data_IF_288321522085
#
_entry.id   IF_288321522085
#
_cell.length_a   1.000
_cell.length_b   1.000
_cell.length_c   1.000
_cell.angle_alpha   90.00
_cell.angle_beta   90.00
_cell.angle_gamma   90.00
#
_symmetry.space_group_name_H-M   'P 1'
#
loop_
_entity.id
_entity.type
_entity.pdbx_description
1 polymer ?
#
# COMPACT_ATOMS: atom_id res chain seq x y z
N UNK A 1 32.05 -20.69 -1.59
CA UNK A 1 31.43 -20.21 0.04
C UNK A 1 31.78 -18.96 -0.01
N UNK A 2 31.03 -18.04 -0.35
CA UNK A 2 32.01 -16.73 0.51
C UNK A 2 31.83 -16.61 1.85
N UNK A 3 32.79 -17.02 2.31
CA UNK A 3 33.29 -17.46 3.88
C UNK A 3 32.62 -15.74 4.96
N UNK A 4 32.53 -14.43 3.84
CA UNK A 4 31.96 -13.58 5.01
C UNK A 4 30.66 -13.41 4.96
N UNK A 5 29.75 -13.58 4.24
CA UNK A 5 28.25 -13.87 3.85
C UNK A 5 27.85 -14.92 5.26
N UNK A 6 28.21 -15.77 4.92
CA UNK A 6 28.24 -17.13 5.93
C UNK A 6 28.50 -16.92 7.55
N UNK A 7 29.46 -15.79 7.63
CA UNK A 7 29.75 -15.03 9.15
C UNK A 7 28.86 -14.10 9.27
N UNK A 8 27.99 -13.55 8.33
CA UNK A 8 26.84 -12.38 8.48
C UNK A 8 25.57 -13.25 8.99
N UNK A 9 25.62 -14.44 8.24
CA UNK A 9 23.96 -15.23 8.60
C UNK A 9 24.30 -15.87 9.96
N UNK A 10 25.64 -16.14 10.33
CA UNK A 10 25.56 -16.56 11.83
C UNK A 10 25.64 -15.50 12.75
N UNK A 11 26.15 -13.98 12.29
CA UNK A 11 26.00 -13.04 13.48
C UNK A 11 24.56 -12.68 13.56
N UNK A 12 23.61 -13.23 12.13
CA UNK A 12 22.02 -12.72 12.40
C UNK A 12 22.00 -13.40 13.19
N UNK A 13 22.03 -15.18 13.33
CA UNK A 13 21.84 -16.10 14.46
C UNK A 13 22.37 -15.85 15.91
N UNK A 14 23.24 -15.53 16.12
CA UNK A 14 23.86 -15.37 17.56
C UNK A 14 23.49 -13.95 18.12
N UNK A 15 23.55 -12.49 17.47
CA UNK A 15 23.24 -11.70 17.67
C UNK A 15 21.73 -10.77 17.26
N UNK A 16 21.29 -11.89 16.85
CA UNK A 16 19.63 -11.39 16.32
C UNK A 16 19.97 -9.99 15.36
N UNK A 17 20.99 -10.26 14.55
CA UNK A 17 20.96 -8.89 13.45
C UNK A 17 20.24 -9.10 12.15
N UNK A 18 19.53 -7.67 12.03
CA UNK A 18 18.32 -8.28 11.02
C UNK A 18 19.54 -8.29 9.37
N UNK A 19 18.62 -8.97 8.81
CA UNK A 19 19.45 -9.09 7.62
C UNK A 19 18.02 -8.87 6.68
N UNK A 20 18.12 -8.43 5.33
CA UNK A 20 17.09 -7.79 4.29
C UNK A 20 17.46 -8.39 2.98
N UNK A 21 16.59 -9.46 2.42
CA UNK A 21 16.58 -9.63 1.16
C UNK A 21 15.44 -9.88 0.67
N UNK A 22 14.99 -10.42 -1.07
CA UNK A 22 14.74 -10.56 -1.99
C UNK A 22 13.17 -12.16 -1.79
N UNK A 23 12.04 -11.79 -1.78
CA UNK A 23 11.73 -12.94 -1.90
C UNK A 23 11.73 -13.28 -3.54
N UNK A 24 12.17 -14.42 -3.54
CA UNK A 24 12.52 -14.98 -4.96
C UNK A 24 11.68 -16.17 -4.94
N UNK A 25 10.95 -17.26 -4.35
CA UNK A 25 10.22 -18.16 -4.67
C UNK A 25 9.38 -18.50 -3.48
N UNK A 26 8.33 -19.31 -3.85
CA UNK A 26 7.82 -20.18 -2.19
C UNK A 26 7.41 -21.77 -2.86
N UNK A 27 8.14 -22.79 -1.72
CA UNK A 27 8.42 -24.07 -2.30
C UNK A 27 7.28 -24.39 -0.36
N UNK A 28 6.53 -26.11 -0.65
CA UNK A 28 6.07 -26.33 0.43
C UNK A 28 6.76 -27.12 0.86
N UNK A 29 7.47 -26.65 2.32
CA UNK A 29 8.40 -28.13 2.79
C UNK A 29 7.26 -28.49 3.64
N UNK A 30 8.28 -29.96 3.69
CA UNK A 30 7.61 -30.85 4.10
C UNK A 30 8.14 -31.19 5.73
N UNK A 31 6.76 -31.17 6.89
CA UNK A 31 7.57 -30.66 8.34
C UNK A 31 7.27 -32.49 8.56
N UNK A 32 8.18 -33.45 8.59
CA UNK A 32 7.93 -34.42 9.38
C UNK A 32 6.97 -34.79 10.77
N UNK A 33 7.65 -33.55 11.33
CA UNK A 33 6.96 -33.82 12.98
C UNK A 33 5.30 -33.69 12.67
N UNK A 34 5.08 -32.51 12.25
CA UNK A 34 3.84 -32.43 12.21
C UNK A 34 2.93 -33.06 11.14
N UNK A 35 3.48 -33.66 10.47
CA UNK A 35 3.24 -34.59 9.12
C UNK A 35 2.28 -33.67 7.89
N UNK A 36 2.54 -32.44 8.19
CA UNK A 36 2.18 -31.10 7.57
C UNK A 36 2.72 -30.35 6.20
N UNK A 37 2.25 -29.86 5.42
CA UNK A 37 3.50 -29.41 4.26
C UNK A 37 3.08 -27.50 5.02
N UNK A 38 3.80 -26.85 5.38
CA UNK A 38 4.31 -25.81 5.52
C UNK A 38 4.70 -24.84 4.04
N UNK A 39 4.11 -24.13 3.50
CA UNK A 39 4.55 -22.93 2.45
C UNK A 39 5.61 -22.18 3.19
N UNK A 40 6.72 -22.09 2.80
CA UNK A 40 7.73 -21.42 2.92
C UNK A 40 8.01 -20.19 1.89
N UNK A 41 8.31 -18.73 1.85
CA UNK A 41 9.01 -17.83 1.46
C UNK A 41 10.59 -18.39 1.17
N UNK A 42 10.99 -18.18 0.06
CA UNK A 42 12.37 -18.47 -0.68
C UNK A 42 13.07 -16.80 -0.78
N UNK A 43 14.31 -17.08 0.12
CA UNK A 43 15.69 -15.88 -0.09
C UNK A 43 16.62 -16.79 -0.05
N UNK A 44 17.05 -15.98 -1.33
CA UNK A 44 18.82 -16.48 -1.84
C UNK A 44 19.49 -15.60 -1.15
N UNK A 45 20.36 -16.31 -0.63
CA UNK A 45 21.77 -15.23 0.42
C UNK A 45 23.05 -16.00 -0.46
N UNK A 46 23.17 -15.80 -2.08
CA UNK A 46 23.81 -16.37 -2.58
C UNK A 46 23.57 -17.68 -2.81
N UNK A 47 25.03 -18.81 -2.39
CA UNK A 47 24.41 -20.22 -2.70
C UNK A 47 23.55 -20.91 -1.38
N UNK A 48 23.10 -19.81 -0.26
CA UNK A 48 22.25 -20.56 0.79
C UNK A 48 21.00 -19.75 0.88
N UNK A 49 20.42 -21.35 0.81
CA UNK A 49 18.54 -20.81 0.57
C UNK A 49 18.25 -20.73 1.85
N UNK A 50 17.40 -19.42 2.29
CA UNK A 50 16.85 -19.42 3.06
C UNK A 50 15.23 -19.45 3.43
N UNK A 51 14.71 -20.25 3.96
CA UNK A 51 13.44 -20.50 4.28
C UNK A 51 12.94 -19.78 5.30
N UNK A 52 11.65 -18.96 5.26
CA UNK A 52 11.15 -18.26 6.08
C UNK A 52 9.57 -19.05 5.78
N UNK A 53 9.02 -19.81 6.67
CA UNK A 53 7.82 -20.01 7.18
C UNK A 53 6.77 -19.14 6.98
N UNK A 54 4.95 -19.62 6.45
CA UNK A 54 4.43 -18.76 6.19
C UNK A 54 3.97 -17.93 8.04
N UNK A 55 4.11 -19.03 8.98
CA UNK A 55 3.67 -18.58 10.11
C UNK A 55 4.95 -17.44 10.63
N UNK A 56 5.86 -17.69 10.19
CA UNK A 56 6.90 -16.39 10.86
C UNK A 56 7.31 -15.31 9.67
N UNK A 57 5.85 -15.19 8.62
CA UNK A 57 6.20 -14.21 8.21
C UNK A 57 5.52 -12.92 8.15
N UNK A 58 4.39 -12.87 9.32
CA UNK A 58 4.10 -11.57 10.01
C UNK A 58 2.54 -11.46 9.18
N UNK A 59 2.13 -12.10 8.50
CA UNK A 59 1.00 -12.04 7.19
C UNK A 59 -0.09 -12.30 8.32
N UNK A 60 -1.08 -11.38 8.37
CA UNK A 60 -2.83 -11.56 9.16
C UNK A 60 -3.75 -12.88 8.72
N UNK A 61 -3.63 -13.50 7.31
CA UNK A 61 -4.09 -14.39 6.56
C UNK A 61 -2.74 -15.56 5.99
N UNK A 62 -2.73 -16.57 6.85
CA UNK A 62 -1.92 -17.70 6.14
C UNK A 62 -2.35 -18.12 5.29
N UNK A 63 -2.47 -17.92 3.47
CA UNK A 63 -2.98 -18.21 2.37
C UNK A 63 -1.89 -18.18 1.28
N UNK A 64 -1.21 -19.00 0.67
CA UNK A 64 -0.65 -19.07 -0.48
C UNK A 64 -0.68 -17.63 -1.37
N UNK A 65 -1.81 -17.05 -1.32
CA UNK A 65 -2.01 -16.52 -2.52
C UNK A 65 -1.10 -15.03 -2.00
N UNK A 66 -1.02 -14.52 -0.62
CA UNK A 66 -0.83 -13.58 -0.21
C UNK A 66 0.82 -13.65 0.03
N UNK A 67 1.83 -14.66 0.09
CA UNK A 67 3.12 -15.11 -0.14
C UNK A 67 3.01 -14.88 -1.84
N UNK A 68 1.96 -15.36 -2.57
CA UNK A 68 1.88 -14.99 -4.10
C UNK A 68 2.31 -12.74 -4.47
N UNK A 69 1.46 -12.74 -3.72
CA UNK A 69 1.95 -11.04 -3.48
C UNK A 69 3.22 -10.65 -3.03
N UNK A 70 3.56 -11.42 -2.49
CA UNK A 70 4.96 -10.46 -1.77
C UNK A 70 6.50 -11.40 -2.62
N UNK A 71 5.67 -11.64 -3.75
CA UNK A 71 7.36 -12.16 -4.40
C UNK A 71 7.99 -11.34 -5.07
N UNK A 72 9.38 -10.87 -5.28
CA UNK A 72 9.91 -9.93 -5.84
C UNK A 72 10.04 -9.08 -4.45
N UNK A 73 9.58 -8.86 -3.21
CA UNK A 73 9.48 -7.86 -2.22
C UNK A 73 10.94 -8.35 -1.69
N UNK A 74 11.61 -7.23 -1.31
CA UNK A 74 12.33 -7.67 -0.28
C UNK A 74 12.16 -7.25 1.36
N UNK A 75 12.51 -8.27 2.13
CA UNK A 75 11.89 -8.35 3.50
C UNK A 75 13.17 -8.49 4.43
N UNK A 76 13.19 -7.76 5.42
CA UNK A 76 13.53 -8.02 6.78
C UNK A 76 13.39 -9.14 7.20
N UNK A 77 15.02 -9.96 7.85
CA UNK A 77 14.41 -10.96 8.75
C UNK A 77 15.73 -11.22 9.21
N UNK A 78 15.63 -12.38 10.57
CA UNK A 78 16.54 -12.76 11.25
C UNK A 78 16.95 -14.42 11.17
N UNK A 79 17.71 -14.97 11.15
CA UNK A 79 18.04 -15.73 11.03
C UNK A 79 17.59 -16.74 12.21
N UNK A 80 17.27 -17.91 12.60
CA UNK A 80 16.87 -18.85 13.63
C UNK A 80 17.76 -19.94 13.74
N UNK A 81 17.69 -20.36 12.55
CA UNK A 81 18.76 -21.62 12.70
C UNK A 81 19.79 -21.68 10.86
N UNK A 82 20.67 -22.33 10.98
CA UNK A 82 21.60 -22.32 9.66
C UNK A 82 22.33 -24.16 9.78
N UNK A 83 21.96 -24.95 8.56
CA UNK A 83 22.15 -25.86 8.56
C UNK A 83 23.81 -26.00 7.46
N UNK A 84 25.51 -25.95 7.73
CA UNK A 84 26.32 -25.76 6.88
C UNK A 84 26.19 -27.01 6.11
N UNK A 85 25.40 -28.17 6.46
CA UNK A 85 25.74 -29.51 5.52
C UNK A 85 24.51 -29.68 3.89
N UNK A 86 23.65 -28.83 4.49
CA UNK A 86 23.09 -28.95 3.28
C UNK A 86 22.59 -27.38 2.69
N UNK A 87 23.40 -26.16 3.10
CA UNK A 87 23.31 -25.05 2.92
C UNK A 87 22.00 -24.13 3.00
N UNK A 88 21.04 -24.63 4.08
CA UNK A 88 19.77 -24.50 4.41
C UNK A 88 20.16 -23.15 5.60
N UNK A 89 18.91 -22.48 5.51
CA UNK A 89 18.49 -21.47 6.59
C UNK A 89 17.08 -21.23 6.92
N UNK A 90 16.75 -20.93 8.68
CA UNK A 90 15.35 -21.06 8.14
C UNK A 90 15.73 -19.54 9.13
N UNK A 91 14.77 -18.91 8.94
CA UNK A 91 14.05 -17.19 9.17
C UNK A 91 13.18 -16.84 9.49
N UNK A 92 13.02 -15.67 10.40
CA UNK A 92 12.11 -15.27 10.62
C UNK A 92 11.35 -14.08 10.68
N UNK A 93 10.72 -13.10 9.52
CA UNK A 93 10.32 -12.30 9.46
C UNK A 93 9.87 -11.49 11.10
N UNK A 94 8.89 -11.84 11.03
CA UNK A 94 7.98 -11.35 12.54
C UNK A 94 9.06 -11.28 13.27
N UNK A 95 10.03 -11.85 14.02
CA UNK A 95 11.24 -11.67 14.81
C UNK A 95 12.20 -10.35 14.55
N UNK A 96 12.34 -10.00 12.98
CA UNK A 96 12.89 -8.85 12.41
C UNK A 96 12.24 -7.62 12.97
N UNK A 97 10.81 -7.40 12.77
CA UNK A 97 9.83 -6.77 12.67
C UNK A 97 10.15 -6.73 14.17
N UNK A 98 9.30 -7.58 15.00
CA UNK A 98 9.37 -7.13 16.69
C UNK A 98 11.14 -6.16 17.13
N UNK A 99 11.98 -7.20 16.98
CA UNK A 99 13.17 -5.83 16.98
C UNK A 99 13.63 -4.49 16.62
N UNK A 100 12.88 -4.29 15.76
CA UNK A 100 13.23 -2.75 15.30
C UNK A 100 12.32 -2.51 14.79
N UNK A 101 10.96 -2.83 15.77
CA UNK A 101 9.47 -2.05 16.10
C UNK A 101 10.28 -1.54 17.49
N UNK A 102 10.88 -2.38 18.71
CA UNK A 102 11.20 -2.44 19.53
C UNK A 102 12.44 -1.07 19.44
N UNK A 103 13.22 -1.23 18.44
CA UNK A 103 14.25 -0.33 19.08
C UNK A 103 14.02 1.12 18.24
N UNK A 104 12.97 1.26 16.87
CA UNK A 104 12.54 2.96 16.06
C UNK A 104 11.22 2.99 16.54
N UNK A 105 10.46 2.63 17.33
CA UNK A 105 9.26 3.24 17.14
C UNK A 105 9.20 4.31 18.42
N UNK A 106 9.84 3.77 19.22
CA UNK A 106 10.39 4.54 20.68
C UNK A 106 10.63 6.06 19.77
N UNK A 107 11.83 6.25 18.97
CA UNK A 107 12.60 7.36 18.49
C UNK A 107 11.30 8.19 17.70
N UNK A 108 10.01 7.71 17.05
CA UNK A 108 8.95 8.10 16.49
C UNK A 108 8.42 9.52 17.13
N UNK A 109 7.98 10.26 16.55
CA UNK A 109 7.63 11.53 16.88
C UNK A 109 6.01 11.92 16.11
N UNK A 110 4.93 12.50 16.44
CA UNK A 110 4.15 13.06 16.03
C UNK A 110 4.57 14.03 14.83
N UNK A 111 4.12 13.97 13.57
CA UNK A 111 4.61 14.99 12.69
C UNK A 111 5.77 14.64 11.94
N UNK A 112 6.53 13.71 12.14
CA UNK A 112 7.54 13.45 11.63
C UNK A 112 7.28 12.63 9.91
N UNK A 113 8.24 13.47 8.94
CA UNK A 113 8.28 12.67 8.04
C UNK A 113 9.48 11.66 7.72
N UNK A 114 8.57 10.53 7.74
CA UNK A 114 9.78 9.20 7.28
C UNK A 114 9.34 8.12 5.86
N UNK A 115 10.20 7.74 5.35
CA UNK A 115 10.04 6.79 4.36
C UNK A 115 9.80 5.47 5.02
N UNK A 116 8.76 4.75 4.10
CA UNK A 116 8.42 3.38 4.56
C UNK A 116 8.19 2.67 3.25
N UNK A 117 8.21 1.57 3.72
CA UNK A 117 8.38 0.41 1.80
C UNK A 117 6.67 0.15 1.79
N UNK A 118 6.41 -0.08 0.29
CA UNK A 118 5.02 -0.45 -0.01
C UNK A 118 5.33 -1.88 0.10
N UNK A 119 4.68 -2.83 1.16
CA UNK A 119 4.51 -4.27 1.28
C UNK A 119 3.51 -4.27 0.36
N UNK A 120 2.53 -4.32 -0.05
CA UNK A 120 1.37 -4.56 -1.01
C UNK A 120 0.17 -3.54 -1.19
N UNK A 121 -0.27 -3.62 -2.61
CA UNK A 121 -1.24 -2.68 -2.72
C UNK A 121 -2.44 -3.05 -3.23
N UNK A 122 -3.91 -2.67 -2.69
CA UNK A 122 -5.12 -2.97 -2.68
C UNK A 122 -5.62 -1.83 -3.63
N UNK A 123 -6.98 -1.98 -4.20
CA UNK A 123 -7.70 -0.71 -5.24
C UNK A 123 -7.91 0.47 -4.39
N UNK A 124 -7.98 0.42 -2.79
CA UNK A 124 -8.36 2.23 -1.89
C UNK A 124 -7.53 2.21 -0.87
N UNK A 125 -6.16 1.13 -0.69
CA UNK A 125 -5.59 0.96 -0.06
C UNK A 125 -4.25 0.95 -0.04
N UNK A 126 -2.91 1.25 0.55
CA UNK A 126 -1.48 0.53 0.59
C UNK A 126 -1.50 0.16 1.64
N UNK A 127 -0.61 -1.23 1.90
CA UNK A 127 0.06 -1.41 3.03
C UNK A 127 1.39 -1.42 2.87
N UNK A 128 2.41 -1.04 4.36
CA UNK A 128 3.11 -0.12 4.38
C UNK A 128 3.93 -0.75 5.24
N UNK A 129 5.53 -0.66 5.48
CA UNK A 129 6.08 -0.95 6.42
C UNK A 129 7.00 0.45 6.98
N UNK A 130 6.23 0.53 8.40
CA UNK A 130 6.85 1.56 8.93
C UNK A 130 7.66 1.06 10.07
N UNK A 131 9.11 1.17 10.27
CA UNK A 131 10.55 0.44 11.40
C UNK A 131 9.44 -0.71 11.98
N UNK A 132 9.59 -2.11 10.91
CA UNK A 132 8.84 -3.26 11.62
C UNK A 132 7.49 -2.99 11.90
N UNK A 133 6.59 -2.16 12.04
CA UNK A 133 4.98 -2.23 11.66
C UNK A 133 4.43 -1.94 10.87
N UNK A 134 3.20 -3.16 10.09
CA UNK A 134 2.43 -2.60 8.89
C UNK A 134 1.26 -2.01 9.14
N UNK A 135 1.28 -0.83 8.34
CA UNK A 135 0.09 0.29 8.83
C UNK A 135 -0.32 0.11 7.48
N UNK A 136 -1.56 0.69 6.97
CA UNK A 136 -2.83 0.60 5.97
C UNK A 136 -2.83 2.25 5.63
N UNK A 137 -2.09 2.92 4.58
CA UNK A 137 -2.51 4.10 4.10
C UNK A 137 -3.86 3.84 3.16
N UNK A 138 -4.60 4.66 3.62
CA UNK A 138 -5.97 4.91 2.37
C UNK A 138 -5.67 5.85 1.59
N UNK A 139 -6.57 5.62 0.61
CA UNK A 139 -6.11 6.26 -0.97
C UNK A 139 -6.73 8.16 -0.12
N UNK A 140 -7.35 8.29 0.29
CA UNK A 140 -7.74 9.23 1.02
C UNK A 140 -6.26 10.16 1.55
N UNK A 141 -5.76 9.34 2.08
CA UNK A 141 -4.49 9.50 2.54
C UNK A 141 -3.36 9.91 1.69
N UNK A 142 -3.58 9.70 0.73
CA UNK A 142 -2.36 9.04 -0.35
C UNK A 142 -2.26 10.44 -1.55
N UNK A 143 -3.68 10.69 -1.88
CA UNK A 143 -3.83 11.86 -2.67
C UNK A 143 -4.98 12.83 -2.09
N UNK A 144 -4.62 13.58 -3.18
CA UNK A 144 -5.86 15.01 -2.76
C UNK A 144 -7.43 14.75 -4.00
N UNK A 145 -6.95 14.17 -4.30
CA UNK A 145 -7.76 13.56 -5.89
C UNK A 145 -8.19 12.43 -5.65
N UNK A 146 -9.53 11.74 -5.82
CA UNK A 146 -10.04 10.33 -6.43
C UNK A 146 -9.39 9.13 -6.86
N UNK A 147 -8.32 8.55 -6.08
CA UNK A 147 -7.61 7.13 -6.84
C UNK A 147 -9.11 6.22 -6.75
N UNK A 148 -8.89 5.77 -8.43
CA UNK A 148 -9.57 5.02 -8.91
C UNK A 148 -9.08 3.64 -8.20
N UNK A 149 -8.25 3.25 -8.42
CA UNK A 149 -7.01 2.08 -8.25
C UNK A 149 -6.06 2.20 -7.67
N UNK A 150 -5.21 2.17 -6.54
CA UNK A 150 -3.74 2.42 -6.16
C UNK A 150 -3.51 1.51 -6.71
N UNK A 151 -3.26 0.19 -7.52
CA UNK A 151 -2.56 -0.48 -8.56
C UNK A 151 -1.87 -0.06 -9.42
N UNK A 152 -2.90 1.15 -9.82
CA UNK A 152 -2.26 1.91 -11.21
C UNK A 152 -0.87 3.34 -10.82
N UNK A 153 -0.80 3.56 -9.70
CA UNK A 153 -0.01 4.46 -9.23
C UNK A 153 1.30 3.97 -8.49
N UNK A 154 1.05 3.12 -7.07
CA UNK A 154 2.07 2.54 -6.67
C UNK A 154 2.51 0.83 -6.69
N UNK A 155 3.85 0.89 -6.39
CA UNK A 155 3.96 -0.55 -7.09
C UNK A 155 4.45 -1.03 -5.37
N UNK A 156 4.48 -2.70 -5.35
CA UNK A 156 5.20 -2.92 -3.92
C UNK A 156 6.57 -2.95 -4.29
N UNK A 157 7.54 -3.16 -3.30
CA UNK A 157 8.77 -2.84 -3.07
C UNK A 157 9.12 -1.37 -3.37
N UNK A 158 8.18 -0.04 -3.57
CA UNK A 158 8.82 1.03 -3.09
C UNK A 158 8.64 1.71 -2.43
N UNK A 159 9.38 2.85 -2.36
CA UNK A 159 9.38 4.02 -1.08
C UNK A 159 8.59 5.15 -1.15
N UNK A 160 8.31 5.35 -0.45
CA UNK A 160 6.87 6.35 -0.42
C UNK A 160 7.64 7.30 1.33
N UNK A 161 7.28 8.75 1.18
CA UNK A 161 6.77 9.50 1.80
C UNK A 161 6.09 9.80 2.69
N UNK A 162 6.34 9.56 4.07
CA UNK A 162 4.83 9.94 4.65
C UNK A 162 5.01 10.51 5.63
N UNK A 163 4.13 11.41 6.20
CA UNK A 163 3.72 12.35 7.74
C UNK A 163 3.49 11.63 8.79
N UNK A 164 3.64 11.11 9.61
CA UNK A 164 3.23 10.62 11.05
C UNK A 164 2.22 11.88 11.61
N UNK A 165 0.70 11.12 10.83
CA UNK A 165 -0.61 11.98 11.07
C UNK A 165 -1.17 11.82 13.00
N UNK A 166 -1.32 10.60 13.25
CA UNK A 166 -1.41 10.04 14.42
C UNK A 166 -0.22 9.04 14.80
N UNK A 167 0.06 8.98 16.23
CA UNK A 167 0.79 8.18 16.81
C UNK A 167 0.39 7.52 18.32
N UNK A 168 0.18 6.24 18.22
CA UNK A 168 -0.20 5.76 19.49
C UNK A 168 0.56 4.38 19.66
N UNK A 169 1.54 4.55 20.00
CA UNK A 169 2.35 2.75 20.28
C UNK A 169 1.98 2.02 20.79
N UNK A 170 1.46 2.54 22.32
CA UNK A 170 0.71 1.72 23.46
C UNK A 170 -0.75 0.59 22.67
N UNK A 171 -1.72 1.60 22.24
CA UNK A 171 -2.84 0.91 21.65
C UNK A 171 -2.10 0.29 20.09
N UNK A 172 -1.18 0.84 19.36
CA UNK A 172 -0.82 0.13 18.21
C UNK A 172 -1.61 1.27 17.42
N UNK A 173 -1.57 1.89 17.18
CA UNK A 173 -2.89 3.04 16.47
C UNK A 173 -1.67 4.07 15.47
N UNK A 174 -1.74 3.92 14.47
CA UNK A 174 -1.02 4.70 13.49
C UNK A 174 -1.61 5.04 12.16
N UNK A 175 -1.84 6.46 12.27
CA UNK A 175 -2.40 7.19 10.44
C UNK A 175 -0.85 7.71 10.35
N UNK A 176 -0.62 7.37 8.67
CA UNK A 176 0.49 7.95 7.84
C UNK A 176 -0.43 8.74 6.68
N UNK A 177 0.09 10.19 6.74
CA UNK A 177 -0.10 10.97 5.43
C UNK A 177 0.35 11.18 4.50
N UNK A 178 0.73 10.48 3.40
CA UNK A 178 2.01 11.22 2.08
C UNK A 178 1.00 12.13 1.31
N UNK A 179 -0.17 12.23 1.26
CA UNK A 179 -0.83 13.81 0.55
C UNK A 179 -0.06 15.25 0.45
N UNK A 180 0.31 15.05 1.89
CA UNK A 180 0.47 16.57 2.36
C UNK A 180 1.79 17.06 1.84
N UNK A 181 2.53 16.31 0.66
CA UNK A 181 3.85 16.75 0.19
C UNK A 181 3.27 16.65 -1.14
N UNK A 182 1.79 16.92 -1.26
CA UNK A 182 1.43 16.83 -2.80
C UNK A 182 0.73 18.29 -3.29
N UNK A 183 0.68 19.07 -3.88
CA UNK A 183 -0.16 20.33 -4.15
C UNK A 183 -1.45 20.23 -4.14
N UNK A 184 -2.18 20.72 -3.09
CA UNK A 184 -3.51 20.63 -3.29
C UNK A 184 -4.28 21.12 -4.27
N UNK A 185 -5.04 20.52 -5.42
CA UNK A 185 -5.38 21.00 -6.51
C UNK A 185 -6.12 21.92 -6.33
N UNK A 186 -6.94 22.13 -5.09
CA UNK A 186 -8.71 22.41 -5.18
C UNK A 186 -8.23 23.88 -4.63
N UNK A 187 -6.96 24.47 -4.50
CA UNK A 187 -6.67 25.49 -4.19
C UNK A 187 -6.65 26.09 -4.87
N UNK A 188 -6.49 25.90 -6.22
CA UNK A 188 -6.59 26.68 -7.61
C UNK A 188 -7.58 26.31 -8.69
N UNK A 189 -8.33 25.45 -8.10
CA UNK A 189 -9.60 25.42 -8.80
C UNK A 189 -10.63 26.16 -9.93
N UNK A 190 -10.40 27.13 -9.13
CA UNK A 190 -11.48 28.11 -9.57
C UNK A 190 -10.63 28.96 -10.76
N UNK A 191 -9.51 28.76 -11.35
CA UNK A 191 -8.56 28.98 -12.57
C UNK A 191 -9.39 28.08 -13.42
N UNK A 192 -9.69 27.23 -13.30
CA UNK A 192 -10.44 25.53 -14.60
C UNK A 192 -11.90 25.71 -14.53
N UNK A 193 -12.54 25.92 -13.50
CA UNK A 193 -14.16 25.62 -13.15
C UNK A 193 -14.60 26.99 -12.73
N UNK A 194 -15.84 27.34 -12.53
CA UNK A 194 -17.12 27.75 -12.56
C UNK A 194 -18.45 27.92 -11.96
N UNK A 195 -18.81 27.83 -10.84
CA UNK A 195 -20.04 28.18 -11.32
C UNK A 195 -21.06 27.78 -11.94
N UNK A 196 -22.39 26.76 -12.49
CA UNK A 196 -22.86 27.01 -13.55
C UNK A 196 -21.77 26.36 -14.93
N UNK A 197 -20.57 26.75 -15.08
CA UNK A 197 -19.83 26.63 -16.01
C UNK A 197 -20.10 25.20 -16.73
N UNK A 198 -20.43 24.46 -18.05
CA UNK A 198 -20.44 23.32 -18.65
C UNK A 198 -18.75 22.80 -19.01
N UNK A 199 -18.70 21.89 -18.49
CA UNK A 199 -17.33 21.29 -18.78
C UNK A 199 -16.93 19.56 -19.09
N UNK A 200 -16.45 19.27 -19.69
CA UNK A 200 -16.23 17.70 -20.26
C UNK A 200 -15.80 17.24 -19.19
N UNK A 201 -15.53 15.86 -18.99
CA UNK A 201 -15.27 14.71 -18.49
C UNK A 201 -15.55 13.13 -18.47
N UNK A 202 -14.62 12.51 -17.87
CA UNK A 202 -14.51 11.19 -18.06
C UNK A 202 -15.09 10.49 -16.82
N UNK A 203 -16.58 9.66 -16.19
CA UNK A 203 -16.66 8.55 -15.18
C UNK A 203 -15.79 7.61 -15.30
N UNK A 204 -15.15 7.75 -14.08
CA UNK A 204 -14.46 7.17 -12.99
C UNK A 204 -14.59 6.38 -11.85
N UNK A 205 -16.05 6.17 -11.41
CA UNK A 205 -16.56 5.42 -10.05
C UNK A 205 -18.25 5.85 -9.96
N UNK A 206 -18.85 4.55 -9.72
CA UNK A 206 -20.27 4.90 -9.33
C UNK A 206 -19.95 4.62 -7.73
N UNK A 207 -20.52 5.47 -6.90
CA UNK A 207 -20.87 5.41 -5.62
C UNK A 207 -21.57 4.37 -4.94
N UNK A 208 -21.25 3.46 -3.95
CA UNK A 208 -21.79 2.68 -3.53
C UNK A 208 -23.84 2.95 -3.26
N UNK A 209 -24.26 4.30 -2.83
CA UNK A 209 -25.46 4.50 -2.01
C UNK A 209 -26.02 5.19 -3.57
N UNK A 210 -25.50 5.07 -5.05
CA UNK A 210 -26.33 5.32 -6.39
C UNK A 210 -26.64 6.74 -6.60
N UNK A 211 -25.74 7.80 -5.53
CA UNK A 211 -26.16 9.34 -5.14
C UNK A 211 -25.95 9.90 -6.60
N UNK A 212 -25.27 9.24 -7.62
CA UNK A 212 -24.91 10.14 -8.33
C UNK A 212 -23.55 9.29 -9.12
N UNK A 213 -23.00 10.16 -9.91
CA UNK A 213 -21.84 9.14 -10.74
C UNK A 213 -20.48 10.40 -10.34
N UNK A 214 -19.16 9.72 -10.24
CA UNK A 214 -17.66 10.16 -10.04
C UNK A 214 -17.30 10.65 -11.35
N UNK A 215 -16.96 11.63 -11.65
CA UNK A 215 -16.74 12.05 -12.86
C UNK A 215 -15.36 12.66 -12.52
N UNK A 216 -14.13 13.08 -13.71
CA UNK A 216 -12.99 12.97 -13.50
C UNK A 216 -12.50 14.20 -14.70
N UNK A 217 -12.92 15.79 -14.46
CA UNK A 217 -12.57 16.38 -15.48
C UNK A 217 -11.04 16.59 -16.10
N UNK A 218 -11.36 16.72 -17.42
CA UNK A 218 -10.44 16.48 -18.15
C UNK A 218 -9.35 17.82 -17.79
N UNK A 219 -9.52 19.33 -17.54
CA UNK A 219 -8.60 19.85 -17.40
C UNK A 219 -8.02 19.88 -16.38
N UNK A 220 -8.57 19.73 -15.27
CA UNK A 220 -8.17 19.78 -13.81
C UNK A 220 -7.93 18.57 -13.44
N UNK A 221 -8.25 17.31 -13.93
CA UNK A 221 -8.10 15.75 -12.96
C UNK A 221 -8.35 15.90 -11.59
N UNK A 222 -9.51 17.00 -11.65
CA UNK A 222 -10.30 16.79 -10.14
C UNK A 222 -11.60 16.01 -10.42
N UNK A 223 -12.24 15.34 -9.20
CA UNK A 223 -13.51 14.60 -9.20
C UNK A 223 -14.55 15.60 -9.13
N UNK A 224 -15.63 15.58 -9.38
CA UNK A 224 -16.89 16.19 -9.38
C UNK A 224 -17.93 14.79 -8.59
N UNK A 225 -18.40 14.86 -7.90
CA UNK A 225 -20.04 14.04 -7.26
C UNK A 225 -20.96 14.74 -8.03
N UNK A 226 -21.58 13.87 -9.69
CA UNK A 226 -22.29 14.20 -10.39
C UNK A 226 -23.59 13.73 -10.46
N UNK A 227 -24.95 14.90 -10.47
CA UNK A 227 -26.24 13.52 -10.14
C UNK A 227 -26.45 13.81 -11.40
N UNK A 228 -27.10 12.49 -11.60
CA UNK A 228 -28.27 11.96 -13.00
C UNK A 228 -29.34 12.30 -12.83
N UNK A 229 -29.83 13.44 -13.78
CA UNK A 229 -31.08 13.44 -14.07
C UNK A 229 -32.37 12.75 -14.36
N UNK A 230 -33.71 12.47 -14.14
CA UNK A 230 -34.65 11.57 -14.19
C UNK A 230 -34.34 11.80 -15.88
N UNK A 231 -34.11 12.81 -16.54
CA UNK A 231 -34.52 12.71 -17.84
C UNK A 231 -34.34 11.76 -18.77
N UNK A 232 -32.60 10.85 -18.18
CA UNK A 232 -31.62 10.36 -18.65
C UNK A 232 -32.09 8.87 -18.47
N UNK A 233 -33.09 8.11 -19.51
CA UNK A 233 -33.16 6.53 -19.94
C UNK A 233 -32.26 5.95 -19.82
N UNK A 234 -30.74 6.32 -20.28
CA UNK A 234 -29.92 5.46 -19.82
C UNK A 234 -28.59 6.00 -18.65
N UNK A 235 -28.15 5.07 -17.85
CA UNK A 235 -27.24 5.64 -16.91
C UNK A 235 -25.77 5.76 -17.83
N UNK A 236 -24.62 6.65 -17.56
CA UNK A 236 -23.46 6.73 -18.03
C UNK A 236 -23.14 5.64 -17.80
N UNK A 237 -21.96 4.74 -18.81
CA UNK A 237 -20.67 3.29 -18.73
C UNK A 237 -19.46 3.80 -17.94
N UNK A 238 -19.12 3.55 -17.17
CA UNK A 238 -17.71 3.41 -16.79
C UNK A 238 -16.85 3.82 -17.86
N UNK A 239 -15.93 4.86 -17.75
CA UNK A 239 -14.77 5.26 -19.14
C UNK A 239 -15.61 6.02 -20.00
N UNK A 240 -16.86 6.39 -19.28
CA UNK A 240 -17.51 7.08 -20.81
C UNK A 240 -17.12 8.73 -20.80
N UNK A 241 -17.30 9.09 -22.06
CA UNK A 241 -16.99 10.63 -21.90
C UNK A 241 -18.87 11.64 -21.73
N UNK A 242 -18.36 12.80 -21.10
CA UNK A 242 -19.55 13.32 -20.43
C UNK A 242 -19.40 14.91 -20.17
N UNK A 243 -20.40 15.75 -20.68
CA UNK A 243 -20.84 16.78 -20.40
C UNK A 243 -21.67 16.95 -19.07
N UNK A 244 -20.85 17.91 -18.17
CA UNK A 244 -21.50 18.28 -16.51
C UNK A 244 -21.99 20.07 -16.67
N UNK A 245 -22.97 20.27 -16.00
CA UNK A 245 -22.64 21.75 -15.75
C UNK A 245 -22.49 21.63 -14.00
N UNK A 246 -21.28 22.14 -13.92
CA UNK A 246 -21.32 22.69 -12.12
C UNK A 246 -21.62 23.60 -11.32
N UNK A 247 -22.28 23.08 -10.52
CA UNK A 247 -23.01 23.65 -9.47
C UNK A 247 -22.96 24.56 -8.06
N UNK A 248 -21.98 23.71 -7.69
CA UNK A 248 -21.11 23.72 -6.77
C UNK A 248 -19.66 23.71 -6.31
N UNK A 249 -19.02 24.46 -5.73
CA UNK A 249 -17.35 24.53 -5.89
C UNK A 249 -17.48 24.61 -4.37
N UNK A 250 -17.04 23.64 -3.44
CA UNK A 250 -16.47 23.65 -1.96
C UNK A 250 -14.99 23.44 -1.57
N UNK A 251 -14.20 24.25 -1.92
CA UNK A 251 -13.04 24.12 -1.83
C UNK A 251 -12.16 23.37 -0.54
N UNK A 252 -13.04 23.92 0.57
CA UNK A 252 -12.68 23.67 1.98
C UNK A 252 -12.85 21.94 2.12
N UNK A 253 -13.94 21.46 1.48
CA UNK A 253 -14.94 20.46 1.72
C UNK A 253 -14.28 19.64 0.75
N UNK A 254 -13.32 20.10 -0.46
CA UNK A 254 -12.64 19.16 -1.69
C UNK A 254 -13.73 18.63 -2.33
N UNK A 255 -14.88 18.88 -2.29
CA UNK A 255 -16.15 18.17 -3.30
C UNK A 255 -16.65 19.31 -4.09
N UNK A 256 -17.25 18.78 -5.65
CA UNK A 256 -17.38 19.79 -6.39
C UNK A 256 -18.61 19.00 -6.71
N UNK A 257 -19.93 19.61 -6.78
CA UNK A 257 -20.81 19.17 -7.03
C UNK A 257 -21.15 19.57 -8.60
N UNK A 258 -22.13 18.35 -9.14
CA UNK A 258 -22.89 19.39 -10.80
C UNK A 258 -23.80 18.13 -10.74
N UNK A 259 -24.73 18.61 -12.07
CA UNK A 259 -25.28 17.74 -12.82
C UNK A 259 -25.25 17.32 -14.34
N UNK A 260 -25.14 15.97 -14.29
CA UNK A 260 -25.24 15.38 -16.05
C UNK A 260 -25.95 15.92 -17.09
N UNK A 261 -25.25 16.67 -17.62
CA UNK A 261 -26.06 17.45 -18.95
C UNK A 261 -26.29 16.88 -21.02
N UNK A 262 -24.90 15.50 -20.85
CA UNK A 262 -25.09 14.85 -22.23
C UNK A 262 -23.83 13.95 -22.01
N UNK A 263 -24.42 12.55 -22.60
CA UNK A 263 -23.82 11.62 -22.68
C UNK A 263 -22.85 11.98 -23.95
N UNK A 264 -21.73 11.48 -24.29
CA UNK A 264 -21.29 10.98 -25.82
C UNK A 264 -20.87 9.53 -26.12
#
# INVERSE_FOLDING_TARGET
MNELNFRELLRSKEEKRIITGKITGIEDEYYKIKNEKIPCAIVWYEDIKILIPISHLGISKQTKSMLRGMLGSEIDFIVMEIDETTNLAIASRIDAMNLRAKLELPKLKLNDNIKVRIIAVGIKHIIVEMYGKEVIIKAENLQHTYIVNCKDIYTPGDYLKVKIKTLDIGNNIFELDAKCFLTNPYKSIRKFITEYGEYTGKVIAFPKKNSGIIIQLDQSNISCLVRVPARFNNYPHYMQNVLIKVTEINETKKLIYGYLMRVF
#
